data_IF_682445291814
#
_entry.id   IF_682445291814
#
_cell.length_a   1.000
_cell.length_b   1.000
_cell.length_c   1.000
_cell.angle_alpha   90.00
_cell.angle_beta   90.00
_cell.angle_gamma   90.00
#
_symmetry.space_group_name_H-M   'P 1'
#
loop_
_entity.id
_entity.type
_entity.pdbx_description
1 polymer ?
#
# COMPACT_ATOMS: atom_id res chain seq x y z
N UNK A 1 23.63 -13.34 9.72
CA UNK A 1 23.12 -13.15 8.27
C UNK A 1 22.89 -11.44 7.85
N UNK A 2 23.61 -11.15 6.98
CA UNK A 2 23.94 -9.75 6.38
C UNK A 2 22.32 -8.88 6.75
N UNK A 3 21.60 -9.08 6.49
CA UNK A 3 19.97 -8.49 6.46
C UNK A 3 19.80 -8.29 7.62
N UNK A 4 20.06 -9.35 8.81
CA UNK A 4 19.87 -9.34 9.79
C UNK A 4 20.28 -8.66 10.91
N UNK A 5 21.68 -8.72 10.49
CA UNK A 5 22.69 -7.54 10.90
C UNK A 5 22.35 -5.97 10.47
N UNK A 6 22.36 -5.46 9.54
CA UNK A 6 22.21 -4.33 8.52
C UNK A 6 21.23 -4.16 8.76
N UNK A 7 20.36 -4.54 8.43
CA UNK A 7 18.76 -4.08 8.34
C UNK A 7 18.01 -4.12 9.17
N UNK A 8 17.79 -5.54 10.13
CA UNK A 8 16.70 -5.42 11.06
C UNK A 8 17.55 -5.12 12.28
N UNK A 9 18.20 -4.48 12.68
CA UNK A 9 19.40 -4.49 14.05
C UNK A 9 18.22 -2.63 14.14
N UNK A 10 17.58 -2.28 14.90
CA UNK A 10 17.50 -1.13 15.36
C UNK A 10 16.04 -0.37 14.52
N UNK A 11 15.65 -1.85 13.92
CA UNK A 11 14.23 -1.17 13.13
C UNK A 11 13.40 -1.63 13.73
N UNK A 12 12.03 -1.04 13.78
CA UNK A 12 10.88 -1.14 14.31
C UNK A 12 9.78 -1.34 13.16
N UNK A 13 10.03 -0.92 11.62
CA UNK A 13 8.69 -1.29 10.81
C UNK A 13 9.51 -1.80 9.38
N UNK A 14 9.30 -2.61 8.73
CA UNK A 14 9.83 -3.08 7.47
C UNK A 14 9.38 -3.34 6.93
N UNK A 15 9.28 -2.38 5.54
CA UNK A 15 8.39 -2.50 4.20
C UNK A 15 9.14 -3.47 3.20
N UNK A 16 8.55 -4.80 2.44
CA UNK A 16 8.95 -5.43 1.88
C UNK A 16 7.85 -5.69 0.60
N UNK A 17 8.72 -5.04 -0.56
CA UNK A 17 8.25 -4.60 -1.91
C UNK A 17 8.65 -5.42 -3.20
N UNK A 18 8.02 -6.73 -4.00
CA UNK A 18 8.43 -7.76 -4.24
C UNK A 18 7.30 -7.59 -5.47
N UNK A 19 7.90 -7.65 -7.05
CA UNK A 19 7.06 -7.97 -7.98
C UNK A 19 6.98 -9.67 -8.24
N UNK A 20 6.23 -10.39 -7.67
CA UNK A 20 5.54 -11.84 -7.14
C UNK A 20 5.41 -12.35 -9.03
N UNK A 21 6.02 -13.66 -9.28
CA UNK A 21 6.12 -14.60 -10.53
C UNK A 21 7.75 -14.54 -10.89
N UNK A 22 7.97 -14.02 -10.65
CA UNK A 22 10.01 -14.25 -10.42
C UNK A 22 10.54 -15.34 -9.45
N UNK A 23 11.98 -15.50 -9.74
CA UNK A 23 12.90 -16.34 -8.77
C UNK A 23 12.80 -15.56 -7.60
N UNK A 24 13.60 -14.52 -7.48
CA UNK A 24 13.79 -13.78 -6.34
C UNK A 24 13.10 -12.89 -5.39
N UNK A 25 11.48 -12.27 -6.24
CA UNK A 25 10.83 -11.78 -5.25
C UNK A 25 10.13 -12.65 -4.27
N UNK A 26 9.73 -13.90 -5.43
CA UNK A 26 9.00 -14.51 -4.81
C UNK A 26 9.70 -15.59 -3.46
N UNK A 27 11.07 -15.60 -3.81
CA UNK A 27 11.91 -17.01 -2.99
C UNK A 27 12.26 -15.52 -1.50
N UNK A 28 12.58 -14.74 -1.66
CA UNK A 28 13.13 -13.92 -0.88
C UNK A 28 12.21 -13.43 0.31
N UNK A 29 11.61 -12.85 -0.41
CA UNK A 29 10.28 -12.01 0.33
C UNK A 29 9.55 -12.55 1.61
N UNK A 30 8.88 -14.03 1.44
CA UNK A 30 8.82 -14.64 3.15
C UNK A 30 10.03 -14.59 3.48
N UNK A 31 11.22 -15.16 3.66
CA UNK A 31 11.95 -15.44 4.32
C UNK A 31 12.55 -14.41 5.09
N UNK A 32 12.79 -13.05 4.22
CA UNK A 32 13.38 -11.57 4.84
C UNK A 32 12.11 -11.62 5.97
N UNK A 33 11.15 -11.69 5.55
CA UNK A 33 9.65 -11.43 6.27
C UNK A 33 9.42 -12.20 7.86
N UNK A 34 9.51 -13.44 7.49
CA UNK A 34 9.76 -14.38 8.56
C UNK A 34 10.75 -14.06 9.82
N UNK A 35 12.01 -13.59 9.31
CA UNK A 35 13.23 -12.55 9.76
C UNK A 35 13.18 -11.56 10.94
N UNK A 36 12.15 -10.65 10.30
CA UNK A 36 11.51 -9.92 10.87
C UNK A 36 10.78 -9.66 11.79
N UNK A 37 9.46 -10.64 11.59
CA UNK A 37 8.93 -11.27 11.87
C UNK A 37 8.95 -11.69 13.57
N UNK A 38 9.90 -12.84 13.60
CA UNK A 38 10.46 -13.19 14.54
C UNK A 38 11.33 -12.53 15.42
N UNK A 39 11.46 -11.07 15.04
CA UNK A 39 12.34 -9.99 15.64
C UNK A 39 11.02 -9.19 16.17
N UNK A 40 10.08 -9.28 15.73
CA UNK A 40 8.84 -8.41 16.56
C UNK A 40 8.57 -6.95 16.04
N UNK A 41 9.45 -7.14 15.07
CA UNK A 41 9.18 -5.53 13.56
C UNK A 41 7.79 -6.22 12.99
N UNK A 42 7.50 -4.68 13.22
CA UNK A 42 6.23 -4.82 12.34
C UNK A 42 6.61 -4.79 10.84
N UNK A 43 5.84 -5.74 10.20
CA UNK A 43 6.55 -6.31 8.62
C UNK A 43 5.24 -6.31 7.45
N UNK A 44 5.36 -4.88 6.78
CA UNK A 44 4.12 -4.47 5.81
C UNK A 44 5.06 -5.06 4.81
N UNK A 45 4.25 -6.33 4.06
CA UNK A 45 4.12 -6.47 2.59
C UNK A 45 3.52 -5.81 1.78
N UNK A 46 4.18 -5.14 0.49
CA UNK A 46 3.56 -4.70 -1.34
C UNK A 46 4.09 -4.87 -1.76
N UNK A 47 3.24 -6.06 -2.63
CA UNK A 47 3.60 -7.00 -3.27
C UNK A 47 2.88 -6.27 -4.69
N UNK A 48 3.18 -7.20 -6.08
CA UNK A 48 2.57 -6.91 -6.91
C UNK A 48 2.59 -8.14 -7.82
N UNK A 49 0.90 -8.72 -8.58
CA UNK A 49 1.49 -10.03 -9.72
C UNK A 49 1.60 -9.54 -10.72
N UNK A 50 2.39 -10.53 -11.19
CA UNK A 50 2.49 -10.39 -12.94
C UNK A 50 1.11 -10.76 -13.57
N UNK A 51 1.37 -9.91 -14.52
CA UNK A 51 0.46 -9.44 -15.70
C UNK A 51 0.13 -10.79 -16.36
N UNK A 52 -1.65 -11.02 -16.86
CA UNK A 52 -1.78 -12.67 -17.77
C UNK A 52 -0.89 -12.65 -18.98
N UNK A 53 -0.03 -12.01 -19.30
CA UNK A 53 0.81 -11.81 -20.41
C UNK A 53 2.00 -12.58 -19.98
N UNK A 54 2.04 -12.85 -19.06
CA UNK A 54 3.67 -13.54 -18.63
C UNK A 54 3.40 -14.81 -18.26
N UNK A 55 2.05 -15.05 -18.15
CA UNK A 55 1.63 -16.49 -18.27
C UNK A 55 0.93 -17.27 -17.22
N UNK A 56 0.46 -18.39 -17.26
CA UNK A 56 0.34 -19.17 -16.29
C UNK A 56 1.10 -19.91 -15.19
N UNK A 57 2.44 -19.71 -15.72
CA UNK A 57 3.53 -20.21 -14.50
C UNK A 57 3.80 -19.31 -13.31
N UNK A 58 4.02 -18.06 -14.45
CA UNK A 58 4.35 -16.63 -13.35
C UNK A 58 2.67 -16.46 -12.41
N UNK A 59 1.97 -16.86 -13.22
CA UNK A 59 0.68 -16.25 -12.04
C UNK A 59 0.79 -17.54 -10.98
N UNK A 60 1.06 -18.52 -11.21
CA UNK A 60 0.76 -19.57 -10.10
C UNK A 60 1.67 -19.50 -8.79
N UNK A 61 3.19 -19.33 -9.68
CA UNK A 61 4.65 -18.95 -8.63
C UNK A 61 3.81 -17.50 -7.83
N UNK A 62 3.25 -16.87 -8.32
CA UNK A 62 3.39 -15.17 -7.50
C UNK A 62 2.03 -16.11 -6.37
N UNK A 63 1.13 -16.30 -6.93
CA UNK A 63 0.41 -16.84 -5.70
C UNK A 63 0.73 -17.52 -5.08
N UNK A 64 1.95 -18.78 -5.16
CA UNK A 64 2.19 -19.37 -4.13
C UNK A 64 3.05 -18.40 -3.33
N UNK A 65 4.18 -17.35 -3.34
CA UNK A 65 4.75 -16.81 -2.88
C UNK A 65 4.13 -15.96 -2.08
N UNK A 66 3.14 -15.44 -2.42
CA UNK A 66 1.73 -14.63 -1.79
C UNK A 66 1.34 -15.10 -0.30
N UNK A 67 1.12 -16.70 -0.63
CA UNK A 67 0.16 -17.43 0.38
C UNK A 67 1.54 -17.62 1.18
N UNK A 68 2.55 -17.57 1.09
CA UNK A 68 3.96 -17.95 1.93
C UNK A 68 4.28 -16.62 2.83
N UNK A 69 3.95 -15.29 1.91
CA UNK A 69 4.41 -14.37 2.42
C UNK A 69 3.29 -13.68 3.27
N UNK A 70 2.28 -14.00 3.14
CA UNK A 70 0.93 -13.31 4.41
C UNK A 70 1.39 -14.33 5.61
N UNK A 71 1.87 -15.76 5.77
CA UNK A 71 1.98 -16.40 6.83
C UNK A 71 2.86 -15.48 7.87
N UNK A 72 3.74 -14.27 6.93
CA UNK A 72 4.89 -13.75 7.82
C UNK A 72 5.30 -12.52 7.93
N UNK A 73 4.12 -11.93 7.38
CA UNK A 73 3.48 -10.18 7.19
C UNK A 73 3.18 -9.97 8.66
N UNK A 74 2.99 -8.70 8.95
CA UNK A 74 1.83 -8.38 9.67
C UNK A 74 0.64 -7.55 8.66
N UNK A 75 0.43 -6.94 7.69
CA UNK A 75 -0.43 -6.59 6.59
C UNK A 75 0.19 -6.53 5.20
N UNK A 76 -0.65 -7.04 4.11
CA UNK A 76 0.01 -7.35 2.90
C UNK A 76 -0.84 -6.54 2.04
N UNK A 77 -0.35 -6.05 1.36
CA UNK A 77 -0.99 -5.45 0.36
C UNK A 77 -0.68 -5.55 -1.41
N UNK A 78 -1.65 -6.20 -1.83
CA UNK A 78 -1.20 -6.80 -3.22
C UNK A 78 -2.23 -5.98 -4.46
N UNK A 79 -0.98 -5.90 -5.30
CA UNK A 79 -1.64 -4.68 -6.00
C UNK A 79 -1.87 -5.94 -7.77
N UNK A 80 -2.63 -5.79 -7.89
CA UNK A 80 -2.92 -6.73 -9.02
C UNK A 80 -2.87 -5.66 -10.54
N UNK A 81 -1.68 -6.05 -11.16
CA UNK A 81 -1.14 -4.79 -12.57
C UNK A 81 -2.26 -5.16 -13.56
N UNK A 82 -3.24 -6.25 -13.96
CA UNK A 82 -4.26 -6.35 -14.85
C UNK A 82 -5.35 -5.25 -14.41
N UNK A 83 -5.60 -4.63 -12.93
CA UNK A 83 -6.40 -3.71 -12.92
C UNK A 83 -5.64 -2.41 -13.46
N UNK A 84 -4.31 -2.43 -13.48
CA UNK A 84 -3.42 -1.34 -13.72
C UNK A 84 -3.71 -0.94 -15.37
N UNK A 85 -3.89 -2.17 -15.93
CA UNK A 85 -4.20 -2.21 -17.41
C UNK A 85 -5.00 -1.62 -17.69
N UNK A 86 -6.19 -1.30 -17.22
CA UNK A 86 -7.89 -1.25 -17.34
C UNK A 86 -7.55 0.38 -17.55
N UNK A 87 -6.96 1.32 -16.54
CA UNK A 87 -6.40 2.52 -16.36
C UNK A 87 -5.38 3.33 -17.05
N UNK A 88 -4.67 1.96 -17.31
CA UNK A 88 -3.56 2.46 -18.10
C UNK A 88 -3.21 2.27 -19.66
N UNK A 89 -4.06 1.35 -19.82
CA UNK A 89 -3.75 0.70 -21.49
C UNK A 89 -3.86 1.30 -22.43
N UNK A 90 -4.22 2.36 -22.43
CA UNK A 90 -4.28 3.55 -23.67
C UNK A 90 -2.99 3.97 -23.64
N UNK A 91 -1.85 3.84 -22.55
CA UNK A 91 -0.91 4.55 -22.40
C UNK A 91 0.20 3.74 -23.39
N UNK A 92 1.16 4.54 -23.83
CA UNK A 92 2.37 3.88 -24.61
C UNK A 92 3.10 2.89 -23.69
N UNK A 93 4.04 1.78 -23.86
CA UNK A 93 4.07 0.45 -23.08
C UNK A 93 5.43 1.14 -22.35
N UNK A 94 6.38 1.80 -22.78
CA UNK A 94 7.56 2.57 -22.34
C UNK A 94 6.48 3.72 -21.21
N UNK A 95 5.67 3.80 -21.11
CA UNK A 95 4.89 5.27 -20.34
C UNK A 95 4.06 4.28 -19.30
N UNK A 96 3.25 3.48 -19.78
CA UNK A 96 2.38 2.30 -18.94
C UNK A 96 3.58 1.74 -17.68
N UNK A 97 4.31 1.31 -17.47
CA UNK A 97 5.23 0.29 -16.91
C UNK A 97 6.40 1.38 -15.34
N UNK A 98 6.30 2.80 -15.60
CA UNK A 98 6.93 3.88 -14.63
C UNK A 98 5.52 4.33 -14.01
N UNK A 99 3.88 4.32 -14.87
CA UNK A 99 2.70 4.25 -13.69
C UNK A 99 2.42 3.15 -13.02
N UNK A 100 2.77 1.96 -13.21
CA UNK A 100 2.72 1.01 -12.19
C UNK A 100 3.89 0.90 -11.08
N UNK A 101 5.15 1.23 -10.95
CA UNK A 101 6.14 1.89 -10.33
C UNK A 101 5.57 2.52 -9.34
N UNK A 102 4.89 3.73 -10.15
CA UNK A 102 4.48 5.49 -9.01
C UNK A 102 3.27 4.26 -7.94
N UNK A 103 2.52 3.51 -8.60
CA UNK A 103 1.40 3.16 -7.70
C UNK A 103 2.37 2.54 -6.29
N UNK A 104 3.22 1.10 -6.52
CA UNK A 104 3.60 1.03 -6.07
C UNK A 104 4.38 1.92 -4.62
N UNK A 105 5.18 2.93 -5.17
CA UNK A 105 5.88 4.06 -4.11
C UNK A 105 4.72 4.64 -3.55
N UNK A 106 3.99 4.91 -4.43
CA UNK A 106 2.55 5.76 -3.64
C UNK A 106 2.04 5.15 -2.82
N UNK A 107 1.60 3.82 -2.32
CA UNK A 107 1.35 2.63 -1.13
C UNK A 107 2.41 2.73 -0.61
N UNK A 108 3.57 3.07 -0.33
CA UNK A 108 4.77 2.69 0.42
C UNK A 108 4.73 3.99 1.33
N UNK A 109 4.51 5.12 0.34
CA UNK A 109 4.90 6.79 0.45
C UNK A 109 3.08 7.06 1.30
N UNK A 110 2.04 6.87 1.39
CA UNK A 110 1.15 6.93 2.01
C UNK A 110 1.32 6.08 3.23
N UNK A 111 1.59 5.65 3.57
CA UNK A 111 2.05 4.61 4.89
C UNK A 111 3.42 5.82 5.68
N UNK A 112 4.32 5.54 4.77
CA UNK A 112 5.28 6.55 5.61
C UNK A 112 5.27 7.72 6.10
N UNK A 113 4.51 8.94 5.28
CA UNK A 113 3.88 9.75 5.07
C UNK A 113 3.51 10.21 6.64
N UNK A 114 2.50 8.92 7.11
CA UNK A 114 1.44 9.36 8.59
C UNK A 114 2.73 8.86 9.67
N UNK A 115 3.63 8.47 9.52
CA UNK A 115 4.68 7.76 10.64
C UNK A 115 5.38 9.04 10.57
N UNK A 116 6.31 9.95 9.49
CA UNK A 116 7.08 11.17 9.31
C UNK A 116 6.68 12.40 9.66
N UNK A 117 5.52 12.92 9.10
CA UNK A 117 4.97 14.04 9.14
C UNK A 117 3.81 14.29 10.21
N UNK A 118 4.14 14.93 11.29
CA UNK A 118 3.36 15.55 12.14
C UNK A 118 1.93 16.39 11.37
N UNK A 119 1.38 16.24 11.67
CA UNK A 119 -0.04 17.03 11.49
C UNK A 119 -0.67 17.68 12.21
N UNK A 120 -1.86 18.36 12.08
CA UNK A 120 -2.55 18.87 13.08
C UNK A 120 -3.56 17.94 14.08
N UNK A 121 -3.93 16.66 13.49
CA UNK A 121 -4.03 15.71 13.95
C UNK A 121 -2.99 14.59 13.88
N UNK A 122 -2.61 13.99 14.76
CA UNK A 122 -1.60 13.11 14.67
C UNK A 122 -1.93 11.45 15.24
N UNK A 123 -1.60 10.73 14.17
CA UNK A 123 -1.49 9.29 14.55
C UNK A 123 0.11 8.78 15.29
N UNK A 124 -0.18 8.49 16.33
CA UNK A 124 1.31 8.05 17.01
C UNK A 124 1.56 6.43 16.40
N UNK A 125 3.17 6.22 16.16
CA UNK A 125 3.69 5.10 15.66
C UNK A 125 2.68 3.65 16.33
N UNK A 126 2.84 3.75 17.11
CA UNK A 126 1.92 2.71 18.34
C UNK A 126 0.20 2.36 17.87
N UNK A 127 -0.32 3.89 17.61
CA UNK A 127 -1.50 3.37 16.78
C UNK A 127 -1.57 2.73 15.98
N UNK A 128 -0.80 2.97 14.81
CA UNK A 128 -0.16 2.45 13.42
C UNK A 128 0.01 1.09 13.56
N UNK A 129 1.15 0.60 14.43
CA UNK A 129 1.23 -0.68 15.02
C UNK A 129 0.32 -1.52 15.38
N UNK A 130 -0.25 -0.94 16.74
CA UNK A 130 -2.19 -2.12 16.95
C UNK A 130 -2.69 -1.85 15.65
N UNK A 131 -2.62 -0.75 14.97
CA UNK A 131 -3.89 -1.36 13.95
C UNK A 131 -3.21 -1.96 12.67
N UNK A 132 -2.16 -2.18 12.24
CA UNK A 132 -1.30 -3.17 11.34
C UNK A 132 -0.99 -4.44 11.44
N UNK A 133 -0.78 -4.36 12.95
CA UNK A 133 -0.26 -5.67 13.33
C UNK A 133 -1.05 -6.87 13.44
N UNK A 134 -1.15 -8.05 12.44
CA UNK A 134 -1.81 -8.95 11.99
C UNK A 134 -2.75 -8.58 11.62
N UNK A 135 -3.43 -7.77 10.68
CA UNK A 135 -4.39 -7.41 9.96
C UNK A 135 -4.52 -8.04 8.99
N UNK A 136 -3.53 -8.93 8.35
CA UNK A 136 -3.89 -9.50 6.83
C UNK A 136 -3.81 -9.30 6.07
N UNK A 137 -4.83 -9.22 5.37
CA UNK A 137 -5.05 -8.45 3.24
C UNK A 137 -4.84 -6.63 3.84
N UNK A 138 -4.61 -5.94 3.31
CA UNK A 138 -5.05 -4.43 2.89
C UNK A 138 -4.65 -4.24 1.89
N UNK A 139 -5.59 -2.82 1.92
CA UNK A 139 -6.42 -1.81 0.89
C UNK A 139 -5.78 -0.55 0.98
N UNK A 140 -5.37 -0.04 -0.47
CA UNK A 140 -4.98 1.54 -0.29
C UNK A 140 -5.71 2.22 -1.39
N UNK A 141 -6.52 3.25 -1.32
CA UNK A 141 -6.88 4.15 -2.09
C UNK A 141 -6.36 5.72 -2.06
N UNK A 142 -5.89 6.04 -2.87
CA UNK A 142 -5.38 7.40 -3.01
C UNK A 142 -6.26 8.01 -4.33
N UNK A 143 -6.56 10.01 -3.72
CA UNK A 143 -7.18 10.72 -4.00
C UNK A 143 -6.48 12.35 -4.05
N UNK A 144 -6.92 12.85 -5.02
CA UNK A 144 -6.93 14.32 -4.82
C UNK A 144 -8.04 15.54 -5.69
N UNK A 145 -8.05 16.58 -5.05
CA UNK A 145 -9.18 17.05 -5.55
C UNK A 145 -8.88 18.61 -5.69
N UNK A 146 -9.07 19.38 -6.39
CA UNK A 146 -8.60 20.61 -6.50
C UNK A 146 -10.17 21.89 -6.65
N UNK A 147 -10.06 22.87 -6.03
CA UNK A 147 -11.08 24.13 -6.52
C UNK A 147 -11.97 23.71 -5.47
N UNK A 148 -13.39 24.06 -6.02
CA UNK A 148 -14.52 24.33 -4.98
C UNK A 148 -14.98 22.87 -4.07
N UNK A 149 -15.29 21.75 -5.63
CA UNK A 149 -15.61 20.31 -4.85
C UNK A 149 -14.09 19.74 -4.32
N UNK A 150 -13.16 20.07 -4.13
CA UNK A 150 -11.95 19.05 -3.83
C UNK A 150 -11.97 18.07 -2.97
N UNK A 151 -12.95 18.44 -1.81
CA UNK A 151 -13.18 17.19 -0.88
C UNK A 151 -13.82 16.03 -1.79
N UNK A 152 -14.65 16.44 -2.00
CA UNK A 152 -15.82 15.68 -2.92
C UNK A 152 -14.90 14.79 -3.88
N UNK A 153 -14.07 15.72 -4.58
CA UNK A 153 -13.32 14.83 -5.91
C UNK A 153 -12.29 14.00 -5.86
N UNK A 154 -11.66 14.28 -4.19
CA UNK A 154 -10.13 13.86 -3.88
C UNK A 154 -10.85 12.29 -2.66
N UNK A 155 -12.74 11.79 -2.63
CA UNK A 155 -12.57 10.79 -1.55
C UNK A 155 -13.13 10.12 -3.14
N UNK A 156 -13.77 10.69 -3.52
CA UNK A 156 -14.33 9.80 -5.30
C UNK A 156 -13.30 9.08 -5.71
N UNK A 157 -12.08 9.56 -6.13
CA UNK A 157 -11.15 9.69 -6.77
C UNK A 157 -10.17 8.43 -5.73
N UNK A 158 -9.99 8.58 -4.77
CA UNK A 158 -9.61 7.77 -3.60
C UNK A 158 -10.55 6.35 -3.48
N UNK A 159 -11.60 6.25 -3.70
CA UNK A 159 -12.45 5.30 -3.43
C UNK A 159 -12.33 4.83 -4.92
N UNK A 160 -12.46 5.15 -5.99
CA UNK A 160 -12.56 4.80 -7.30
C UNK A 160 -11.03 4.09 -7.56
N UNK A 161 -10.29 3.94 -6.98
CA UNK A 161 -8.86 3.62 -7.30
C UNK A 161 -8.86 2.48 -7.24
N UNK A 162 -7.81 1.84 -8.54
CA UNK A 162 -7.90 0.73 -9.03
C UNK A 162 -7.33 -0.26 -8.43
N UNK A 163 -6.83 0.14 -6.66
CA UNK A 163 -6.19 -0.13 -5.74
C UNK A 163 -7.47 -0.83 -5.14
N UNK A 164 -8.55 -0.49 -4.99
CA UNK A 164 -9.84 -0.84 -4.09
C UNK A 164 -10.43 -2.22 -4.92
N UNK A 165 -10.61 -1.71 -6.36
CA UNK A 165 -11.91 -2.04 -7.39
C UNK A 165 -12.52 -3.28 -6.94
N UNK A 166 -11.42 -4.55 -6.52
CA UNK A 166 -12.44 -5.85 -6.12
C UNK A 166 -12.95 -6.24 -4.93
N UNK A 167 -12.55 -4.88 -4.12
CA UNK A 167 -12.89 -5.69 -2.66
C UNK A 167 -13.99 -5.15 -1.95
N UNK A 168 -15.24 -5.41 -0.91
CA UNK A 168 -16.26 -4.66 -0.64
C UNK A 168 -15.63 -4.02 0.78
N UNK A 169 -15.34 -2.93 0.87
CA UNK A 169 -14.91 -2.13 1.69
C UNK A 169 -16.05 -1.94 2.52
N UNK A 170 -17.07 -2.82 2.93
CA UNK A 170 -17.69 -3.20 4.17
C UNK A 170 -17.33 -4.17 5.50
N UNK A 171 -16.26 -4.68 4.56
CA UNK A 171 -16.09 -5.79 5.13
C UNK A 171 -14.24 -5.39 6.43
N UNK A 172 -13.99 -3.88 5.80
CA UNK A 172 -12.67 -3.49 6.45
C UNK A 172 -13.20 -3.31 7.97
N UNK A 173 -11.96 -3.91 8.83
CA UNK A 173 -12.29 -4.05 10.36
C UNK A 173 -11.34 -2.17 10.82
N UNK A 174 -10.68 -1.86 9.88
CA UNK A 174 -9.75 -0.98 10.39
C UNK A 174 -9.46 0.16 9.42
N UNK A 175 -9.74 1.05 9.40
CA UNK A 175 -9.86 2.35 8.30
C UNK A 175 -8.77 3.40 8.51
N UNK A 176 -7.58 3.58 8.02
CA UNK A 176 -6.37 4.80 8.26
C UNK A 176 -6.91 5.69 7.17
N UNK A 177 -7.12 7.14 7.61
CA UNK A 177 -7.11 7.74 6.47
C UNK A 177 -6.46 9.35 7.02
N UNK A 178 -5.78 9.38 5.80
CA UNK A 178 -4.33 10.38 5.43
C UNK A 178 -4.85 11.56 4.71
N UNK A 179 -5.23 12.96 5.13
CA UNK A 179 -5.84 13.64 4.74
C UNK A 179 -4.55 15.08 4.80
N UNK A 180 -3.96 15.07 3.45
CA UNK A 180 -3.25 16.28 3.18
C UNK A 180 -3.32 17.35 2.67
N UNK A 181 -3.15 18.26 3.19
CA UNK A 181 -3.45 19.69 2.45
C UNK A 181 -2.47 20.82 2.55
N UNK A 182 -2.71 21.48 1.12
CA UNK A 182 -1.33 22.50 1.30
C UNK A 182 -1.31 23.54 2.17
N UNK A 183 -0.11 24.46 2.92
CA UNK A 183 0.01 25.50 3.76
C UNK A 183 -0.62 26.64 3.32
N UNK A 184 -1.20 26.96 2.17
CA UNK A 184 -1.37 27.85 1.62
C UNK A 184 -2.79 28.46 2.81
N UNK A 185 -3.56 29.92 2.03
CA UNK A 185 -4.60 30.25 2.72
C UNK A 185 -5.88 29.99 2.40
N UNK A 186 -5.71 28.21 1.52
CA UNK A 186 -7.06 27.76 1.04
C UNK A 186 -7.29 26.34 1.77
N UNK A 187 -6.47 26.39 3.36
CA UNK A 187 -6.37 25.16 4.04
C UNK A 187 -7.79 24.55 4.19
N UNK A 188 -8.13 23.61 4.82
CA UNK A 188 -9.20 22.84 4.88
C UNK A 188 -10.11 23.50 6.18
N UNK A 189 -11.57 23.84 5.73
CA UNK A 189 -12.28 24.03 6.78
C UNK A 189 -13.26 23.35 7.41
N UNK A 190 -13.13 23.50 8.52
CA UNK A 190 -13.84 22.44 9.71
C UNK A 190 -15.08 21.63 9.06
N UNK A 191 -16.08 22.09 8.20
CA UNK A 191 -17.07 21.45 7.73
C UNK A 191 -16.37 20.35 6.42
N UNK A 192 -15.52 20.87 5.89
CA UNK A 192 -15.18 19.92 4.73
C UNK A 192 -14.60 18.96 5.87
N UNK A 193 -13.61 18.75 6.52
CA UNK A 193 -13.30 17.80 7.33
C UNK A 193 -14.27 16.78 7.83
N UNK A 194 -16.25 17.47 8.25
CA UNK A 194 -16.91 17.10 8.29
C UNK A 194 -17.31 16.07 7.41
N UNK A 195 -17.32 16.35 6.20
CA UNK A 195 -17.65 16.01 4.98
C UNK A 195 -16.62 14.81 4.56
N UNK A 196 -15.90 14.46 4.83
CA UNK A 196 -14.95 13.20 5.27
C UNK A 196 -14.76 11.95 5.45
N UNK A 197 -15.75 12.56 6.62
CA UNK A 197 -16.36 11.33 7.59
C UNK A 197 -17.89 10.84 7.39
N UNK A 198 -18.45 11.41 6.47
CA UNK A 198 -19.84 11.20 6.42
C UNK A 198 -19.69 9.70 4.89
#
# INVERSE_FOLDING_TARGET
NVIEEKVLTNTEMLFITAGMGGGTGTGAAPVIASMAKKKGILTVGVVTLPFKSEGNESMSKAIDGINELEKNVDSLLIINNEKLYDFYGDLLLQDAFPKVDEVLATAVRGITEIIKHRGHINVDFNDIRTMMKNSGMALMGCGTGTGENRVEDAVRSALESPLLNDFDLKTAKNVLLNITVPKSAQGMKMKQLEEVNK
#
